data_IF_181317986374
#
_entry.id   IF_181317986374
#
_cell.length_a   1.000
_cell.length_b   1.000
_cell.length_c   1.000
_cell.angle_alpha   90.00
_cell.angle_beta   90.00
_cell.angle_gamma   90.00
#
_symmetry.space_group_name_H-M   'P 1'
#
loop_
_entity.id
_entity.type
_entity.pdbx_description
1 polymer ?
#
# COMPACT_ATOMS: atom_id res chain seq x y z
N UNK A 1 7.79 -9.62 -20.59
CA UNK A 1 7.47 -9.28 -19.50
C UNK A 1 5.89 -8.78 -19.84
N UNK A 2 5.30 -8.87 -18.50
CA UNK A 2 3.57 -8.81 -18.58
C UNK A 2 3.59 -7.62 -18.20
N UNK A 3 2.60 -6.77 -18.55
CA UNK A 3 1.76 -5.34 -17.98
C UNK A 3 0.70 -5.42 -17.35
N UNK A 4 0.29 -5.12 -16.49
CA UNK A 4 -1.49 -5.24 -16.32
C UNK A 4 -1.96 -4.54 -15.12
N UNK A 5 -3.13 -3.99 -15.90
CA UNK A 5 -3.57 -2.59 -15.02
C UNK A 5 -4.07 -3.05 -13.79
N UNK A 6 -3.92 -2.78 -12.61
CA UNK A 6 -4.53 -3.54 -11.27
C UNK A 6 -4.86 -2.08 -10.53
N UNK A 7 -6.52 -2.85 -9.93
CA UNK A 7 -7.32 -1.68 -9.31
C UNK A 7 -7.92 -2.74 -8.08
N UNK A 8 -8.08 -2.33 -7.15
CA UNK A 8 -8.41 -2.85 -5.65
C UNK A 8 -8.91 -1.95 -4.83
N UNK A 9 -9.38 -2.50 -3.53
CA UNK A 9 -9.90 -1.84 -2.68
C UNK A 9 -10.31 -2.89 -1.45
N UNK A 10 -10.62 -2.28 -0.51
CA UNK A 10 -10.58 -3.01 0.58
C UNK A 10 -10.45 -2.36 2.06
N UNK A 11 -10.89 -2.73 2.96
CA UNK A 11 -11.00 -2.21 4.38
C UNK A 11 -10.18 -2.49 5.72
N UNK A 12 -9.82 -1.47 6.54
CA UNK A 12 -9.02 -1.86 7.56
C UNK A 12 -9.93 -1.82 8.96
N UNK A 13 -9.63 -2.32 9.63
CA UNK A 13 -10.72 -2.39 11.12
C UNK A 13 -9.69 -1.28 11.89
N UNK A 14 -11.14 -0.81 13.21
CA UNK A 14 -9.96 -0.08 13.58
C UNK A 14 -8.80 0.00 14.80
N UNK A 15 -7.97 0.56 14.65
CA UNK A 15 -6.38 -0.10 15.12
C UNK A 15 -5.80 -0.66 14.27
N UNK A 16 -6.18 -1.49 13.10
CA UNK A 16 -5.48 -2.65 12.41
C UNK A 16 -4.79 -1.79 11.08
N UNK A 17 -4.46 -3.06 10.51
CA UNK A 17 -2.88 -2.84 9.72
C UNK A 17 -3.50 -3.31 8.05
N UNK A 18 -3.36 -2.92 7.07
CA UNK A 18 -3.17 -3.53 5.79
C UNK A 18 -2.04 -3.30 4.69
N UNK A 19 -1.63 -4.12 4.29
CA UNK A 19 -0.89 -4.09 3.19
C UNK A 19 -0.52 -4.20 1.51
N UNK A 20 -0.47 -2.92 0.89
CA UNK A 20 -0.49 -3.25 -0.12
C UNK A 20 0.92 -3.32 -0.87
N UNK A 21 0.84 -4.58 -1.76
CA UNK A 21 2.02 -4.90 -2.59
C UNK A 21 1.92 -6.17 -3.04
N UNK A 22 3.08 -6.89 -3.83
CA UNK A 22 2.52 -8.00 -4.84
C UNK A 22 3.22 -9.06 -3.42
N UNK A 23 2.20 -9.77 -3.62
CA UNK A 23 2.82 -10.99 -2.83
C UNK A 23 4.03 -12.26 -2.91
N UNK A 24 4.05 -12.29 -4.66
CA UNK A 24 5.44 -12.70 -5.09
C UNK A 24 6.55 -12.25 -4.51
N UNK A 25 7.54 -13.16 -5.00
CA UNK A 25 9.05 -13.25 -4.40
C UNK A 25 9.67 -11.95 -6.24
N UNK A 26 8.40 -12.46 -6.95
CA UNK A 26 9.40 -11.59 -8.79
C UNK A 26 8.35 -10.53 -9.10
N UNK A 27 7.06 -10.74 -8.29
CA UNK A 27 6.39 -9.36 -8.60
C UNK A 27 6.41 -7.89 -8.37
N UNK A 28 5.87 -6.87 -9.66
CA UNK A 28 6.35 -5.48 -9.04
C UNK A 28 5.20 -4.61 -9.64
N UNK A 29 5.01 -3.85 -8.63
CA UNK A 29 3.87 -2.99 -8.75
C UNK A 29 4.36 -1.54 -9.19
N UNK A 30 3.37 -0.92 -10.00
CA UNK A 30 3.64 0.72 -9.99
C UNK A 30 2.47 0.85 -9.64
N UNK A 31 2.18 1.57 -8.26
CA UNK A 31 0.57 2.11 -7.62
C UNK A 31 0.99 3.53 -8.35
N UNK A 32 -0.04 4.24 -8.75
CA UNK A 32 -0.60 5.45 -9.06
C UNK A 32 -1.34 6.64 -8.21
N UNK A 33 -2.26 5.87 -7.86
CA UNK A 33 -3.38 6.43 -6.74
C UNK A 33 -3.21 6.02 -5.42
N UNK A 34 -3.27 6.25 -4.44
CA UNK A 34 -4.33 5.71 -3.09
C UNK A 34 -5.05 6.53 -2.83
N UNK A 35 -5.99 5.90 -2.24
CA UNK A 35 -7.45 6.81 -2.03
C UNK A 35 -7.58 6.23 -0.56
N UNK A 36 -8.11 6.89 0.65
CA UNK A 36 -7.82 5.99 2.08
C UNK A 36 -8.66 7.06 2.80
N UNK A 37 -9.94 6.67 3.67
CA UNK A 37 -10.51 7.82 4.23
C UNK A 37 -9.25 8.12 5.31
N UNK A 38 -9.91 9.23 6.03
CA UNK A 38 -9.56 10.21 7.28
C UNK A 38 -9.03 8.94 8.23
N UNK A 39 -7.89 9.61 8.95
CA UNK A 39 -7.43 9.00 10.55
C UNK A 39 -6.37 7.97 10.01
N UNK A 40 -6.11 7.78 8.17
CA UNK A 40 -4.96 7.25 8.15
C UNK A 40 -3.53 7.06 8.26
N UNK A 41 -2.70 6.23 8.65
CA UNK A 41 -1.10 6.67 7.93
C UNK A 41 -0.97 6.13 7.17
N UNK A 42 -0.15 6.36 6.41
CA UNK A 42 0.46 5.29 5.27
C UNK A 42 2.06 5.49 4.91
N UNK A 43 2.79 4.36 5.18
CA UNK A 43 3.79 4.01 5.76
C UNK A 43 4.41 3.16 4.35
N UNK A 44 5.42 3.94 4.07
CA UNK A 44 6.53 3.12 2.77
C UNK A 44 7.55 2.06 3.85
N UNK A 45 7.59 1.22 3.35
CA UNK A 45 8.40 0.16 4.08
C UNK A 45 9.48 -0.57 3.63
N UNK A 46 10.24 -0.64 3.82
CA UNK A 46 11.62 -1.72 3.46
C UNK A 46 12.00 -2.66 4.35
N UNK A 47 11.53 -4.40 3.94
CA UNK A 47 11.70 -5.38 4.95
C UNK A 47 11.71 -6.74 4.10
N UNK A 48 12.25 -7.59 5.40
CA UNK A 48 12.62 -9.13 4.56
C UNK A 48 11.50 -9.64 5.04
N UNK A 49 10.31 -9.17 5.30
CA UNK A 49 9.05 -9.95 5.79
C UNK A 49 9.09 -10.31 7.58
N UNK A 50 10.02 -9.94 8.18
CA UNK A 50 10.67 -10.29 9.52
C UNK A 50 11.09 -9.26 10.25
N UNK A 51 12.29 -7.92 9.69
CA UNK A 51 12.07 -7.04 10.56
C UNK A 51 11.64 -6.07 9.19
N UNK A 52 12.05 -4.62 9.34
CA UNK A 52 11.52 -4.12 8.17
C UNK A 52 11.81 -2.14 8.73
N UNK A 53 12.31 -1.66 8.01
CA UNK A 53 12.69 0.20 7.97
C UNK A 53 11.61 0.81 7.44
N UNK A 54 10.80 1.76 8.09
CA UNK A 54 10.12 2.29 8.11
C UNK A 54 10.58 3.88 7.12
N UNK A 55 10.63 4.02 5.45
CA UNK A 55 11.21 5.06 5.00
C UNK A 55 10.62 6.48 4.99
N UNK A 56 9.32 6.56 5.01
CA UNK A 56 8.17 7.44 5.55
C UNK A 56 6.81 7.35 5.21
N UNK A 57 6.22 8.32 5.71
CA UNK A 57 5.14 7.94 6.55
C UNK A 57 4.31 9.71 6.10
N UNK A 58 3.22 9.25 5.28
CA UNK A 58 2.07 9.92 4.85
C UNK A 58 0.60 10.13 5.46
N UNK A 59 -0.06 10.85 5.39
CA UNK A 59 -1.04 10.60 5.98
C UNK A 59 -2.32 11.08 4.66
N UNK A 60 -3.07 10.25 5.05
CA UNK A 60 -4.38 10.03 3.78
C UNK A 60 -3.80 10.09 2.63
N UNK A 61 -4.89 9.89 1.71
CA UNK A 61 -4.95 10.11 0.09
C UNK A 61 -3.81 10.53 -0.63
N UNK A 62 -3.27 9.37 -1.60
CA UNK A 62 -1.44 10.14 -2.23
C UNK A 62 -2.48 10.16 -4.01
N UNK A 63 -2.59 11.00 -4.09
CA UNK A 63 -2.94 10.99 -5.83
C UNK A 63 -1.83 11.88 -6.89
N UNK A 64 -1.67 11.12 -7.96
CA UNK A 64 -0.65 11.19 -8.51
C UNK A 64 0.71 10.77 -8.17
N UNK A 65 1.25 9.79 -7.34
CA UNK A 65 2.40 9.65 -6.92
C UNK A 65 2.52 8.20 -7.27
N UNK A 66 4.14 8.18 -7.37
CA UNK A 66 4.19 6.52 -8.11
C UNK A 66 5.11 5.76 -6.81
N UNK A 67 4.88 4.74 -6.95
CA UNK A 67 5.50 3.58 -5.86
C UNK A 67 5.59 2.68 -6.48
N UNK A 68 7.25 2.12 -6.50
CA UNK A 68 7.24 1.11 -7.20
C UNK A 68 7.47 0.09 -5.96
N UNK A 69 6.39 -0.89 -5.94
CA UNK A 69 6.61 -1.78 -4.93
C UNK A 69 7.00 -3.29 -5.26
N UNK A 70 7.70 -4.32 -4.79
CA UNK A 70 8.18 -5.38 -4.54
C UNK A 70 8.04 -6.59 -3.18
N UNK A 71 7.90 -7.42 -2.73
CA UNK A 71 7.89 -8.06 -1.97
C UNK A 71 8.23 -7.81 -0.77
N UNK A 72 9.33 -7.11 -0.91
CA UNK A 72 9.68 -6.50 0.53
C UNK A 72 9.69 -4.78 0.33
N UNK A 73 9.27 -4.24 -0.27
CA UNK A 73 9.33 -2.96 -0.57
C UNK A 73 7.45 -2.57 -0.77
N UNK A 74 6.84 -2.04 0.12
CA UNK A 74 5.67 -2.11 0.63
C UNK A 74 4.98 -0.80 0.78
N UNK A 75 3.75 -0.80 0.68
CA UNK A 75 2.92 -0.09 1.51
C UNK A 75 2.02 -0.33 2.91
N UNK A 76 1.81 0.15 3.74
CA UNK A 76 1.46 -0.45 5.13
C UNK A 76 0.36 0.97 5.28
N UNK A 77 -1.07 1.09 5.18
CA UNK A 77 -1.76 1.50 5.74
C UNK A 77 -2.63 1.29 7.50
N UNK A 78 -2.40 2.08 8.31
CA UNK A 78 -2.63 1.96 9.73
C UNK A 78 -3.79 2.65 9.80
N UNK A 79 -5.24 2.14 10.24
CA UNK A 79 -5.97 2.83 10.96
C UNK A 79 -5.81 3.49 12.29
N UNK A 80 -5.59 4.79 12.62
CA UNK A 80 -5.45 5.43 13.72
C UNK A 80 -6.98 5.86 14.58
N UNK A 81 -7.93 5.30 13.68
CA UNK A 81 -8.96 6.02 13.88
C UNK A 81 -10.60 4.50 14.87
N UNK A 82 -11.25 5.08 15.39
CA UNK A 82 -12.07 4.24 16.01
C UNK A 82 -13.14 3.20 15.03
N UNK A 83 -13.19 3.68 13.97
CA UNK A 83 -13.79 3.09 12.76
C UNK A 83 -13.33 2.43 12.02
N UNK A 84 -14.11 1.43 11.19
CA UNK A 84 -13.36 0.90 9.82
C UNK A 84 -13.47 1.79 8.84
N UNK A 85 -12.26 1.80 8.05
CA UNK A 85 -12.24 2.72 6.71
C UNK A 85 -12.13 2.07 5.64
N UNK A 86 -12.29 3.10 4.75
CA UNK A 86 -12.07 2.04 3.32
C UNK A 86 -10.65 2.34 2.59
N UNK A 87 -10.32 1.62 2.02
CA UNK A 87 -8.90 2.44 0.98
C UNK A 87 -9.31 1.49 -0.57
N UNK A 88 -8.40 2.36 -1.45
CA UNK A 88 -8.39 1.67 -2.62
C UNK A 88 -7.58 2.53 -3.56
N UNK A 89 -7.27 1.61 -4.83
CA UNK A 89 -5.82 1.52 -5.59
C UNK A 89 -5.89 1.25 -6.03
N UNK A 90 -4.83 2.30 -7.51
CA UNK A 90 -4.79 1.82 -8.90
C UNK A 90 -3.25 1.77 -9.41
N UNK A 91 -3.04 0.92 -10.45
CA UNK A 91 -1.21 1.04 -11.09
C UNK A 91 -1.34 0.02 -11.87
N UNK A 92 -0.26 -0.38 -11.93
CA UNK A 92 0.32 -1.71 -13.00
C UNK A 92 0.94 -2.47 -12.35
N UNK A 93 0.67 -4.11 -12.60
CA UNK A 93 1.75 -4.63 -12.31
C UNK A 93 2.67 -5.12 -13.81
N UNK A 94 3.26 -5.53 -13.19
CA UNK A 94 4.81 -6.40 -13.98
C UNK A 94 5.23 -7.24 -13.63
N UNK A 95 5.29 -8.44 -14.73
CA UNK A 95 5.78 -9.76 -14.17
C UNK A 95 6.51 -10.16 -15.57
#
# INVERSE_FOLDING_TARGET
>A
MTIVTIADEGTVAASASATIGPTSANGQWIIHNLYVDDACTVKLEIGDGTDYTNVGTITGSLLGYYFHLTYTHYLRITNNGGTTIHYSYDGVSVV
#
